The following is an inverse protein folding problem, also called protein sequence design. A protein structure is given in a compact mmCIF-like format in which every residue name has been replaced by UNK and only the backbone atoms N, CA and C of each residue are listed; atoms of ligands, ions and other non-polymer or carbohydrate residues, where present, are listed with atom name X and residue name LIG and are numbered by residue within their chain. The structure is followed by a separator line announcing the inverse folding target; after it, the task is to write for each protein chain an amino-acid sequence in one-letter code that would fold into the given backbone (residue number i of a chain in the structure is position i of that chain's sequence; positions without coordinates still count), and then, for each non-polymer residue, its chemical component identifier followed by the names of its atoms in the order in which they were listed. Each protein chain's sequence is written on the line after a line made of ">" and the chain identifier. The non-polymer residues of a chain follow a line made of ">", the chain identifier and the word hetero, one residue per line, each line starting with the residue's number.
data_IF_585867763854
#
_entry.id   IF_585867763854
#
_cell.length_a   1.000
_cell.length_b   1.000
_cell.length_c   1.000
_cell.angle_alpha   90.00
_cell.angle_beta   90.00
_cell.angle_gamma   90.00
#
_symmetry.space_group_name_H-M   'P 1'
#
loop_
_entity.id
_entity.type
_entity.pdbx_description
1 polymer ?
#
# COMPACT_ATOMS: atom_id res chain seq x y z
N UNK A 1 -10.86 -19.14 -3.03
CA UNK A 1 -10.88 -18.29 -1.78
C UNK A 1 -10.47 -17.22 -2.56
N UNK A 2 -10.62 -15.60 -2.47
CA UNK A 2 -9.94 -14.30 -3.18
C UNK A 2 -8.85 -14.30 -2.59
N UNK A 3 -7.80 -13.96 -3.20
CA UNK A 3 -6.46 -13.49 -2.74
C UNK A 3 -5.92 -12.05 -2.70
N UNK A 4 -5.99 -11.61 -1.40
CA UNK A 4 -5.61 -10.44 -1.34
C UNK A 4 -4.14 -9.85 -1.00
N UNK A 5 -3.91 -8.48 -1.22
CA UNK A 5 -3.01 -7.49 -0.70
C UNK A 5 -3.18 -7.11 0.44
N UNK A 6 -2.53 -7.17 1.67
CA UNK A 6 -2.33 -6.01 2.30
C UNK A 6 -0.98 -4.96 2.94
N UNK A 7 -1.44 -3.65 2.59
CA UNK A 7 -0.26 -2.55 2.87
C UNK A 7 -0.51 -2.49 4.40
N UNK A 8 0.17 -2.09 5.08
CA UNK A 8 0.42 -1.94 6.20
C UNK A 8 0.85 -0.15 6.09
N UNK A 9 0.33 0.39 6.94
CA UNK A 9 0.73 2.07 7.10
C UNK A 9 1.62 2.40 8.06
N UNK A 10 2.75 3.32 8.20
CA UNK A 10 3.94 3.50 8.94
C UNK A 10 4.33 2.46 10.04
N UNK A 11 4.66 1.13 9.49
CA UNK A 11 5.43 0.24 10.15
C UNK A 11 6.90 0.27 9.82
N UNK A 12 7.75 0.00 10.62
CA UNK A 12 8.90 0.03 10.63
C UNK A 12 9.47 1.57 10.06
N UNK A 13 9.35 2.73 10.29
CA UNK A 13 9.48 3.79 9.66
C UNK A 13 10.17 4.46 10.93
N UNK A 14 11.03 5.10 10.90
CA UNK A 14 11.52 5.95 12.35
C UNK A 14 10.53 6.42 13.63
N UNK A 15 10.47 6.22 14.70
CA UNK A 15 10.22 6.21 15.97
C UNK A 15 8.83 5.40 15.84
N UNK A 16 8.39 4.66 14.68
CA UNK A 16 7.05 3.85 14.79
C UNK A 16 6.45 2.74 15.54
N UNK A 17 7.78 2.36 15.73
CA UNK A 17 7.71 0.95 16.71
C UNK A 17 8.33 -0.12 15.32
N UNK A 18 8.84 -1.51 16.03
CA UNK A 18 9.03 -1.84 14.99
C UNK A 18 8.05 -3.35 15.31
N UNK A 19 7.72 -3.73 13.67
CA UNK A 19 6.74 -5.02 13.12
C UNK A 19 7.67 -5.86 12.19
N UNK A 20 8.28 -6.78 13.16
CA UNK A 20 9.03 -7.99 12.50
C UNK A 20 7.86 -8.72 11.48
N UNK A 21 8.42 -8.87 10.32
CA UNK A 21 7.47 -9.87 9.09
C UNK A 21 6.64 -11.09 10.02
N UNK A 22 7.89 -12.02 10.21
CA UNK A 22 7.28 -13.10 10.89
C UNK A 22 5.83 -12.87 12.04
N UNK A 23 6.07 -11.73 12.45
CA UNK A 23 4.66 -11.58 13.61
C UNK A 23 3.74 -11.27 12.93
N UNK A 24 3.97 -10.49 11.85
CA UNK A 24 2.42 -10.12 10.76
C UNK A 24 2.15 -11.38 10.19
N UNK A 25 2.73 -12.02 9.77
CA UNK A 25 2.50 -13.86 9.23
C UNK A 25 1.82 -14.58 10.23
N UNK A 26 2.55 -14.62 11.42
CA UNK A 26 1.76 -14.86 12.75
C UNK A 26 0.43 -14.83 12.92
N UNK A 27 0.21 -13.54 12.57
CA UNK A 27 -1.53 -12.72 12.60
C UNK A 27 -1.98 -13.15 11.84
N UNK A 28 -1.51 -13.37 10.16
CA UNK A 28 -2.29 -13.81 9.46
C UNK A 28 -2.95 -15.31 9.59
N UNK A 29 -2.03 -16.12 9.96
CA UNK A 29 -2.38 -17.52 9.98
C UNK A 29 -3.05 -17.24 10.95
N UNK A 30 -3.07 -17.13 12.54
CA UNK A 30 -3.54 -17.41 13.42
C UNK A 30 -5.29 -16.42 12.60
N UNK A 31 -5.28 -15.74 12.09
CA UNK A 31 -6.88 -14.84 12.00
C UNK A 31 -7.43 -16.44 10.58
N UNK A 32 -6.71 -17.38 10.31
CA UNK A 32 -7.41 -18.27 9.31
C UNK A 32 -7.11 -18.41 8.00
N UNK A 33 -6.13 -16.66 7.82
CA UNK A 33 -6.01 -16.63 5.94
C UNK A 33 -4.82 -18.02 5.75
N UNK A 34 -4.67 -18.27 4.46
CA UNK A 34 -4.06 -19.13 3.83
C UNK A 34 -2.88 -18.61 2.87
N UNK A 35 -1.68 -19.22 2.66
CA UNK A 35 -1.02 -19.17 1.52
C UNK A 35 -0.16 -17.68 1.94
N UNK A 36 -0.10 -17.60 3.57
CA UNK A 36 0.23 -15.98 3.88
C UNK A 36 1.55 -15.52 3.68
N UNK A 37 2.51 -14.66 2.89
CA UNK A 37 3.65 -14.45 1.98
C UNK A 37 4.04 -12.87 2.60
N UNK A 38 4.60 -12.69 3.69
CA UNK A 38 5.18 -11.65 3.50
C UNK A 38 6.37 -10.67 2.24
N UNK A 39 6.41 -9.13 2.45
CA UNK A 39 7.47 -8.84 1.28
C UNK A 39 8.37 -7.71 1.78
N UNK A 40 9.21 -7.57 2.25
CA UNK A 40 9.90 -6.33 2.69
C UNK A 40 8.95 -5.62 3.88
N UNK A 41 10.46 -4.95 4.48
CA UNK A 41 10.06 -4.22 6.06
C UNK A 41 8.90 -3.29 6.61
N UNK A 42 8.58 -2.89 4.75
CA UNK A 42 7.64 -2.00 5.10
C UNK A 42 6.10 -2.12 5.07
N UNK A 43 6.11 -3.46 5.15
CA UNK A 43 4.53 -4.41 5.82
C UNK A 43 4.00 -4.54 4.99
N UNK A 44 4.11 -5.71 4.16
CA UNK A 44 3.40 -5.96 2.94
C UNK A 44 3.09 -7.87 2.91
N UNK A 45 1.75 -8.07 2.60
CA UNK A 45 1.43 -9.77 2.81
C UNK A 45 0.53 -10.08 1.76
N UNK A 46 0.65 -10.97 1.51
CA UNK A 46 -0.18 -11.58 0.23
C UNK A 46 -0.87 -13.22 1.00
N UNK A 47 -2.02 -13.01 0.89
CA UNK A 47 -2.69 -14.04 1.32
C UNK A 47 -4.17 -14.74 0.50
N UNK A 48 -4.84 -15.23 1.07
CA UNK A 48 -6.28 -15.97 0.58
C UNK A 48 -6.89 -15.91 1.69
N UNK A 49 -8.23 -15.60 1.61
CA UNK A 49 -9.17 -15.59 2.79
C UNK A 49 -10.40 -15.57 2.19
N UNK A 50 -11.53 -16.36 2.81
CA UNK A 50 -12.24 -16.77 2.56
C UNK A 50 -13.85 -14.84 2.52
N UNK A 51 -13.04 -14.09 3.62
CA UNK A 51 -14.11 -13.16 4.28
C UNK A 51 -13.84 -12.23 3.19
N UNK A 52 -14.75 -11.04 3.29
CA UNK A 52 -14.95 -9.92 2.39
C UNK A 52 -13.45 -9.03 2.68
N UNK A 53 -13.60 -7.98 2.03
CA UNK A 53 -12.13 -7.28 1.89
C UNK A 53 -12.41 -6.15 2.83
N UNK A 54 -13.76 -5.53 3.32
CA UNK A 54 -13.90 -4.63 4.87
C UNK A 54 -13.40 -5.93 5.78
N UNK A 55 -13.68 -7.21 6.43
CA UNK A 55 -13.72 -8.19 7.19
C UNK A 55 -11.85 -8.73 7.70
N UNK A 56 -11.32 -9.01 6.96
CA UNK A 56 -10.07 -8.91 5.98
C UNK A 56 -9.34 -7.90 6.88
N UNK A 57 -9.85 -6.59 6.58
CA UNK A 57 -9.21 -4.95 6.80
C UNK A 57 -9.22 -4.99 8.43
N UNK A 58 -10.53 -5.55 9.03
CA UNK A 58 -10.90 -5.20 10.38
C UNK A 58 -9.92 -5.97 11.10
N UNK A 59 -9.89 -7.25 10.97
CA UNK A 59 -8.88 -8.69 11.34
C UNK A 59 -8.08 -8.11 11.94
N UNK A 60 -6.77 -7.67 10.53
CA UNK A 60 -5.81 -7.03 10.65
C UNK A 60 -5.54 -6.04 11.65
N UNK A 61 -6.63 -5.14 11.47
CA UNK A 61 -6.52 -3.91 12.24
C UNK A 61 -6.16 -4.19 13.96
N UNK A 62 -7.50 -4.96 13.72
CA UNK A 62 -7.20 -5.42 15.29
C UNK A 62 -6.42 -5.99 15.93
N UNK A 63 -5.84 -7.16 15.24
CA UNK A 63 -4.43 -7.86 15.53
C UNK A 63 -3.31 -6.58 15.57
N UNK A 64 -3.09 -5.81 14.34
CA UNK A 64 -2.52 -5.24 14.59
C UNK A 64 -1.86 -4.02 16.35
N UNK A 65 -3.46 -3.37 16.77
CA UNK A 65 -3.61 -2.46 17.20
C UNK A 65 -3.25 -3.15 19.03
N UNK A 66 -3.31 -4.52 19.10
CA UNK A 66 -3.69 -5.71 19.90
C UNK A 66 -1.78 -5.43 20.17
N UNK A 67 -0.92 -5.92 18.89
CA UNK A 67 0.38 -6.09 19.14
C UNK A 67 1.09 -4.80 19.43
N UNK A 68 0.97 -3.91 18.67
CA UNK A 68 0.91 -2.22 18.96
C UNK A 68 1.20 -1.75 20.18
N UNK A 69 -0.20 -1.69 20.26
CA UNK A 69 -0.56 -0.80 21.96
C UNK A 69 -1.17 0.61 21.07
N UNK A 70 -1.67 0.02 19.48
CA UNK A 70 -2.13 1.28 18.91
C UNK A 70 -2.87 1.27 17.71
N UNK A 71 -3.66 2.18 17.29
CA UNK A 71 -4.15 1.46 16.09
C UNK A 71 -2.97 1.68 14.52
N UNK A 72 -3.18 0.56 13.69
CA UNK A 72 -2.45 0.60 12.62
C UNK A 72 -2.72 0.24 11.27
N UNK A 73 -3.36 1.79 10.53
CA UNK A 73 -3.78 1.43 9.38
C UNK A 73 -3.41 0.47 8.55
N UNK A 74 -4.29 -0.45 8.01
CA UNK A 74 -4.18 -0.95 6.32
C UNK A 74 -5.13 -0.94 5.26
N UNK A 75 -4.34 -0.94 4.06
CA UNK A 75 -5.09 -0.75 2.76
C UNK A 75 -5.12 -2.42 2.30
N UNK A 76 -6.14 -3.15 1.87
CA UNK A 76 -6.32 -3.85 1.62
C UNK A 76 -6.92 -3.61 -0.30
N UNK A 77 -6.31 -4.68 -0.96
CA UNK A 77 -6.53 -4.73 -2.68
C UNK A 77 -6.64 -6.16 -2.94
N UNK A 78 -7.40 -6.79 -3.63
CA UNK A 78 -7.45 -8.04 -4.53
C UNK A 78 -6.48 -7.93 -5.35
N UNK A 79 -6.27 -9.52 -5.51
CA UNK A 79 -5.30 -9.23 -7.00
C UNK A 79 -5.57 -8.86 -8.18
N UNK A 80 -7.18 -8.45 -8.56
CA UNK A 80 -7.70 -8.10 -9.70
C UNK A 80 -7.45 -6.56 -9.82
N UNK A 81 -7.41 -6.30 -8.43
CA UNK A 81 -7.20 -4.55 -8.54
C UNK A 81 -5.99 -4.44 -8.46
N UNK A 82 -4.81 -5.09 -8.13
CA UNK A 82 -3.62 -4.61 -8.34
C UNK A 82 -3.36 -4.77 -9.57
N UNK A 83 -3.75 -5.81 -10.80
CA UNK A 83 -3.52 -5.77 -11.65
C UNK A 83 -3.88 -4.50 -12.47
N UNK A 84 -4.95 -4.56 -11.74
CA UNK A 84 -5.40 -2.61 -12.70
C UNK A 84 -4.61 -1.63 -12.25
N UNK A 85 -4.70 -1.63 -11.01
CA UNK A 85 -3.13 -0.63 -10.66
C UNK A 85 -1.79 -0.29 -11.12
N UNK A 86 -1.77 -1.53 -11.37
CA UNK A 86 -0.26 -1.56 -12.79
C UNK A 86 -0.36 -1.36 -13.79
N UNK A 87 -1.34 -2.10 -14.92
CA UNK A 87 -2.24 -1.05 -15.65
C UNK A 87 -2.65 0.29 -15.52
N UNK A 88 -2.83 0.80 -14.85
CA UNK A 88 -3.30 2.07 -14.93
C UNK A 88 -2.42 2.74 -14.61
N UNK A 89 -0.92 2.15 -14.34
CA UNK A 89 -0.25 3.79 -13.93
C UNK A 89 0.41 4.50 -15.19
N UNK A 90 0.11 5.77 -14.90
CA UNK A 90 0.83 6.99 -16.23
C UNK A 90 1.60 6.72 -16.41
N UNK A 91 2.57 6.58 -15.15
CA UNK A 91 4.13 6.46 -15.68
C UNK A 91 5.25 5.43 -15.77
N UNK A 92 3.98 4.42 -16.60
CA UNK A 92 4.89 3.03 -16.85
C UNK A 92 5.76 2.99 -17.39
N UNK A 93 6.37 4.02 -18.29
CA UNK A 93 7.73 3.99 -19.36
C UNK A 93 8.60 4.85 -18.05
N UNK A 94 8.48 5.23 -17.13
CA UNK A 94 9.39 5.75 -15.68
C UNK A 94 9.73 4.86 -15.04
N UNK A 95 11.07 4.86 -14.35
CA UNK A 95 11.83 4.00 -13.78
C UNK A 95 10.82 3.40 -12.17
N UNK A 96 10.24 2.16 -11.71
CA UNK A 96 9.76 1.97 -10.81
C UNK A 96 10.41 2.40 -9.20
N UNK A 97 11.55 2.49 -9.32
CA UNK A 97 12.06 3.10 -7.83
C UNK A 97 11.66 4.49 -7.85
N UNK A 98 11.00 5.51 -8.88
CA UNK A 98 10.80 6.70 -9.13
C UNK A 98 9.34 7.27 -9.20
N UNK A 99 9.01 5.83 -9.02
CA UNK A 99 7.15 6.00 -9.35
C UNK A 99 6.57 5.65 -7.80
N UNK A 100 5.51 6.10 -7.59
CA UNK A 100 4.96 5.55 -6.54
C UNK A 100 3.48 5.39 -6.54
N UNK A 101 2.76 4.22 -5.93
CA UNK A 101 1.23 4.26 -5.92
C UNK A 101 1.28 4.75 -4.36
N UNK A 102 -0.10 5.34 -4.16
CA UNK A 102 -0.09 5.70 -2.97
C UNK A 102 -1.42 5.35 -2.66
N UNK A 103 -1.94 4.49 -1.78
CA UNK A 103 -2.92 3.61 -1.81
C UNK A 103 -3.88 4.05 -0.21
N UNK A 104 -5.42 4.45 -0.88
CA UNK A 104 -6.05 5.02 -0.25
C UNK A 104 -6.94 4.06 0.52
N UNK A 105 -7.99 4.29 0.52
CA UNK A 105 -9.27 3.59 1.59
C UNK A 105 -10.44 3.89 0.55
N UNK A 106 -10.56 4.73 0.19
CA UNK A 106 -11.56 5.56 -0.58
C UNK A 106 -11.28 6.06 -1.90
N UNK A 107 -11.86 6.58 -3.10
CA UNK A 107 -11.31 7.43 -3.94
C UNK A 107 -11.10 8.84 -3.86
N UNK A 108 -9.73 9.22 -4.58
CA UNK A 108 -9.80 10.84 -4.34
C UNK A 108 -10.93 11.81 -4.68
N UNK A 109 -11.09 13.01 -4.22
CA UNK A 109 -12.19 13.13 -4.76
C UNK A 109 -11.13 14.23 -6.19
N UNK A 110 -12.25 14.47 -7.04
CA UNK A 110 -11.82 15.56 -8.60
C UNK A 110 -10.75 16.77 -8.08
N UNK A 111 -11.16 17.11 -6.90
CA UNK A 111 -10.19 18.48 -6.58
C UNK A 111 -8.65 18.35 -5.20
N UNK A 112 -8.76 16.73 -5.31
CA UNK A 112 -7.40 15.92 -4.64
C UNK A 112 -6.57 17.14 -4.83
N UNK A 113 -5.79 17.48 -5.71
CA UNK A 113 -4.75 17.94 -6.04
C UNK A 113 -4.19 19.45 -6.07
N UNK A 114 -5.27 19.86 -5.50
CA UNK A 114 -5.74 21.42 -5.52
C UNK A 114 -4.56 22.32 -4.46
N UNK A 115 -4.35 21.23 -3.45
CA UNK A 115 -3.80 21.91 -2.20
C UNK A 115 -2.13 21.34 -2.00
N UNK A 116 -2.28 20.96 -3.44
CA UNK A 116 -0.62 19.95 -3.17
C UNK A 116 0.60 21.63 -3.29
N UNK A 117 1.40 21.27 -2.17
CA UNK A 117 2.65 22.05 -1.94
C UNK A 117 3.98 21.35 -1.40
N UNK A 118 5.14 22.79 -2.04
CA UNK A 118 6.63 21.87 -2.09
C UNK A 118 6.81 21.25 -3.30
N UNK A 119 5.78 21.32 -4.40
CA UNK A 119 6.09 20.45 -5.64
C UNK A 119 7.40 21.04 -6.46
N UNK A 120 7.88 20.74 -7.07
CA UNK A 120 9.44 20.68 -8.04
C UNK A 120 8.99 20.00 -9.21
N UNK A 121 9.73 19.05 -9.47
CA UNK A 121 9.17 18.30 -10.62
C UNK A 121 8.54 17.10 -10.90
N UNK A 122 8.13 16.50 -9.64
CA UNK A 122 6.80 15.75 -9.74
C UNK A 122 5.61 15.69 -10.56
N UNK A 123 5.24 14.88 -11.32
CA UNK A 123 4.11 14.40 -11.63
C UNK A 123 3.23 13.77 -10.82
N UNK A 124 1.79 14.19 -10.97
CA UNK A 124 1.11 13.63 -10.01
C UNK A 124 -0.40 13.24 -11.11
N UNK A 125 -0.95 12.12 -11.04
CA UNK A 125 -1.92 11.74 -11.18
C UNK A 125 -2.69 10.61 -10.23
N UNK A 126 -4.15 11.02 -10.30
CA UNK A 126 -5.52 10.25 -9.56
C UNK A 126 -5.68 9.08 -9.92
N UNK A 127 -5.68 8.17 -9.46
CA UNK A 127 -6.41 6.43 -10.48
C UNK A 127 -7.76 6.32 -9.03
N UNK A 128 -8.00 4.74 -9.12
CA UNK A 128 -9.28 4.47 -8.71
C UNK A 128 -9.87 5.02 -7.00
N UNK A 129 -8.46 4.30 -6.26
CA UNK A 129 -8.42 4.58 -5.05
C UNK A 129 -6.79 4.67 -4.67
N UNK A 130 -6.11 5.19 -5.27
CA UNK A 130 -4.77 5.39 -5.52
C UNK A 130 -4.46 6.80 -6.21
N UNK A 131 -2.92 7.46 -5.90
CA UNK A 131 -2.75 8.49 -6.44
C UNK A 131 -1.19 8.01 -6.65
N UNK A 132 -0.98 8.22 -8.04
CA UNK A 132 0.74 7.96 -8.69
C UNK A 132 1.33 9.56 -8.18
N UNK A 133 2.31 9.15 -8.41
CA UNK A 133 3.05 10.23 -7.82
C UNK A 133 4.69 9.39 -9.08
N UNK A 134 5.34 10.42 -9.75
CA UNK A 134 6.44 10.17 -10.61
C UNK A 134 7.85 11.49 -10.08
N UNK A 135 8.60 10.63 -9.60
CA UNK A 135 9.82 11.71 -8.93
C UNK A 135 10.80 11.90 -9.76
N UNK A 136 11.07 12.45 -11.42
CA UNK A 136 12.28 12.23 -12.49
C UNK A 136 13.73 13.29 -11.29
N UNK A 137 13.59 13.26 -10.32
CA UNK A 137 14.68 13.74 -9.63
C UNK A 137 14.90 12.84 -8.22
N UNK A 138 14.08 11.88 -7.56
CA UNK A 138 14.11 11.22 -6.81
C UNK A 138 13.16 10.94 -5.89
N UNK A 139 13.13 10.80 -4.96
CA UNK A 139 12.25 10.10 -4.06
C UNK A 139 12.93 10.84 -2.51
N UNK A 140 14.41 10.56 -2.43
CA UNK A 140 15.01 10.69 -0.84
C UNK A 140 14.78 12.10 -0.47
N UNK A 141 15.24 13.17 -1.43
CA UNK A 141 15.07 14.85 -1.31
C UNK A 141 13.96 15.14 -1.59
N UNK A 142 13.22 14.71 -2.18
CA UNK A 142 11.22 15.21 -2.27
C UNK A 142 11.00 15.86 -1.15
N UNK A 143 10.15 17.13 -1.48
CA UNK A 143 9.43 17.56 -0.15
C UNK A 143 8.28 18.31 -0.56
N UNK A 144 7.82 17.15 -1.96
CA UNK A 144 6.18 17.39 -2.13
C UNK A 144 5.21 16.98 -1.14
N UNK A 145 4.02 17.88 -0.85
CA UNK A 145 2.97 17.05 0.25
C UNK A 145 1.73 17.40 -0.61
N UNK A 146 1.44 16.01 -0.52
CA UNK A 146 0.07 16.04 -1.06
C UNK A 146 -0.78 15.48 0.23
N UNK A 147 -2.26 16.72 0.27
CA UNK A 147 -3.11 16.76 1.94
C UNK A 147 -3.57 15.24 1.44
N UNK A 148 -4.30 15.33 0.40
CA UNK A 148 -5.32 14.37 0.16
C UNK A 148 -5.01 12.77 0.64
N UNK A 149 -3.24 12.89 0.45
CA UNK A 149 -2.71 11.34 0.58
C UNK A 149 -2.14 10.57 2.01
N UNK A 150 -2.57 12.25 3.03
CA UNK A 150 -2.01 12.27 4.66
C UNK A 150 -2.09 11.06 5.18
N UNK A 151 -3.77 10.32 5.12
CA UNK A 151 -3.91 8.83 5.82
C UNK A 151 -3.91 7.32 4.48
N UNK A 152 -3.27 7.76 3.45
CA UNK A 152 -2.47 6.49 2.51
C UNK A 152 -1.06 5.74 2.97
N UNK A 153 -0.50 4.93 2.20
CA UNK A 153 0.55 3.94 2.65
C UNK A 153 1.01 4.06 0.70
N UNK A 154 1.85 4.82 0.67
CA UNK A 154 2.99 4.85 -0.58
C UNK A 154 4.13 3.19 -0.80
N UNK A 155 4.03 3.12 -2.01
CA UNK A 155 4.92 2.00 -2.26
C UNK A 155 4.96 2.24 -3.79
N UNK A 156 6.25 2.04 -4.23
CA UNK A 156 7.07 1.87 -5.49
C UNK A 156 6.50 1.21 -6.60
N UNK A 157 6.50 1.29 -7.41
CA UNK A 157 5.94 0.70 -8.56
C UNK A 157 6.55 -0.63 -8.84
N UNK A 158 7.66 -0.86 -8.45
CA UNK A 158 8.46 -2.11 -8.42
C UNK A 158 8.16 -2.95 -7.18
N UNK A 159 8.00 -2.42 -6.46
CA UNK A 159 6.98 -3.49 -5.34
C UNK A 159 5.68 -4.05 -5.51
N UNK A 160 4.89 -2.76 -5.77
CA UNK A 160 3.62 -2.91 -6.13
C UNK A 160 3.42 -4.35 -7.95
N UNK A 161 4.34 -4.14 -8.27
CA UNK A 161 4.52 -5.21 -9.25
C UNK A 161 4.51 -6.92 -8.94
N UNK A 162 5.24 -6.26 -7.76
CA UNK A 162 5.92 -7.44 -7.19
C UNK A 162 4.71 -8.81 -6.49
N UNK A 163 3.88 -7.32 -5.95
CA UNK A 163 2.71 -8.01 -4.88
C UNK A 163 1.53 -8.61 -5.77
N UNK A 164 1.79 -7.89 -7.02
CA UNK A 164 0.93 -7.97 -7.93
C UNK A 164 1.34 -9.31 -8.79
N UNK A 165 2.04 -9.72 -8.60
CA UNK A 165 2.58 -10.67 -9.50
C UNK A 165 2.15 -12.03 -8.45
N UNK A 166 2.32 -12.13 -7.25
CA UNK A 166 2.37 -12.88 -6.35
C UNK A 166 0.91 -13.07 -6.09
N UNK A 167 -0.14 -11.86 -6.14
CA UNK A 167 -1.53 -12.32 -5.86
C UNK A 167 -2.29 -12.51 -7.05
N UNK A 168 -1.53 -12.79 -8.06
CA UNK A 168 -2.14 -13.11 -9.53
C UNK A 168 -1.41 -14.46 -10.10
N UNK A 169 -0.87 -14.84 -9.33
CA UNK A 169 -0.22 -15.94 -9.87
C UNK A 169 1.06 -15.60 -10.98
N UNK A 170 1.58 -14.61 -11.49
CA UNK A 170 1.91 -14.18 -13.04
C UNK A 170 3.37 -13.77 -12.71
#
# INVERSE_FOLDING_TARGET
>A
MPVYVALLRAVNVGGTGKLPMSELRAMCEKAGFANTRTYIASGNVVFAASESEAAVKRMLERALEAYAGKPVGVMVRTGAEMAAIVAANPFAAAPGNRTVAIFLDNPPKADALANVTHRRDEEIALGTREIYVHYPSGIGNAKLVVPAARNGTARNMNTVATLMEWATGR
#
